data_IF_202121471350
#
_entry.id   IF_202121471350
#
_cell.length_a   1.000
_cell.length_b   1.000
_cell.length_c   1.000
_cell.angle_alpha   90.00
_cell.angle_beta   90.00
_cell.angle_gamma   90.00
#
_symmetry.space_group_name_H-M   'P 1'
#
loop_
_entity.id
_entity.type
_entity.pdbx_description
1 polymer ?
#
# COMPACT_ATOMS: atom_id res chain seq x y z
N UNK A 1 0.53 11.42 -16.37
CA UNK A 1 0.34 11.01 -14.74
C UNK A 1 -0.06 9.37 -14.54
N UNK A 2 0.81 8.77 -14.56
CA UNK A 2 0.14 7.20 -13.66
C UNK A 2 -0.78 6.74 -12.96
N UNK A 3 -1.67 6.55 -12.71
CA UNK A 3 -2.98 6.19 -11.74
C UNK A 3 -2.16 5.87 -11.10
N UNK A 4 -2.66 6.25 -9.60
CA UNK A 4 -2.16 5.76 -7.98
C UNK A 4 -3.18 4.41 -7.76
N UNK A 5 -2.63 3.45 -7.58
CA UNK A 5 -3.29 2.18 -6.69
C UNK A 5 -3.22 1.87 -5.65
N UNK A 6 -3.84 2.50 -4.84
CA UNK A 6 -4.07 2.11 -3.07
C UNK A 6 -4.69 0.60 -3.19
N UNK A 7 -3.88 -0.57 -2.38
CA UNK A 7 -4.08 -1.53 -2.17
C UNK A 7 -4.10 -2.25 -0.63
N UNK A 8 -5.49 -2.35 -0.35
CA UNK A 8 -5.90 -2.30 1.26
C UNK A 8 -5.35 -3.50 1.39
N UNK A 9 -4.36 -4.19 2.62
CA UNK A 9 -3.86 -5.24 3.15
C UNK A 9 -2.45 -5.39 2.24
N UNK A 10 -2.29 -4.68 1.22
CA UNK A 10 -1.08 -4.72 0.15
C UNK A 10 -0.11 -5.36 0.40
N UNK A 11 0.36 -5.80 1.94
CA UNK A 11 1.63 -6.20 2.42
C UNK A 11 1.95 -7.56 1.93
N UNK A 12 0.95 -8.60 1.84
CA UNK A 12 0.92 -10.26 1.89
C UNK A 12 -0.26 -10.53 1.12
N UNK A 13 0.11 -11.77 1.35
CA UNK A 13 -0.57 -13.06 0.24
C UNK A 13 -1.16 -12.43 -1.15
N UNK A 14 -2.62 -12.11 -1.49
CA UNK A 14 -3.18 -12.13 -2.40
C UNK A 14 -2.72 -10.55 -2.66
N UNK A 15 -2.89 -9.65 -1.56
CA UNK A 15 -2.80 -8.26 -1.84
C UNK A 15 -1.45 -7.80 -1.93
N UNK A 16 -0.15 -8.71 -1.92
CA UNK A 16 1.26 -8.61 -2.28
C UNK A 16 1.05 -8.81 -3.39
N UNK A 17 0.49 -9.89 -4.24
CA UNK A 17 0.49 -10.58 -5.84
C UNK A 17 -0.08 -9.20 -6.52
N UNK A 18 -0.85 -8.65 -6.26
CA UNK A 18 -2.23 -7.60 -7.03
C UNK A 18 -0.72 -6.36 -6.92
N UNK A 19 -0.93 -6.03 -5.56
CA UNK A 19 0.02 -4.47 -5.52
C UNK A 19 1.85 -5.07 -6.62
N UNK A 20 2.17 -5.90 -6.72
CA UNK A 20 3.32 -6.00 -7.64
C UNK A 20 2.80 -5.83 -9.10
N UNK A 21 1.94 -6.69 -9.23
CA UNK A 21 1.57 -7.35 -10.82
C UNK A 21 1.02 -5.75 -10.99
N UNK A 22 0.34 -4.88 -10.04
CA UNK A 22 -0.14 -3.28 -11.18
C UNK A 22 0.73 -2.61 -10.67
N UNK A 23 1.92 -2.46 -10.07
CA UNK A 23 3.25 -2.07 -10.57
C UNK A 23 4.21 -2.52 -11.74
N UNK A 24 4.14 -3.55 -11.96
CA UNK A 24 4.79 -4.17 -13.11
C UNK A 24 3.76 -3.65 -14.56
N UNK A 25 2.37 -3.22 -14.25
CA UNK A 25 1.85 -2.69 -15.12
C UNK A 25 2.24 -1.10 -15.43
N UNK A 26 3.35 -0.75 -14.79
CA UNK A 26 3.15 0.85 -14.71
C UNK A 26 2.46 1.90 -13.93
N UNK A 27 1.77 1.00 -12.96
CA UNK A 27 1.17 2.12 -12.00
C UNK A 27 1.87 2.34 -10.53
N UNK A 28 1.85 3.38 -10.10
CA UNK A 28 2.39 3.95 -8.72
C UNK A 28 0.96 3.56 -7.61
N UNK A 29 2.08 1.98 -7.09
CA UNK A 29 1.46 1.85 -5.90
C UNK A 29 1.27 1.83 -4.70
N UNK A 30 0.47 1.91 -3.48
CA UNK A 30 0.79 2.68 -2.61
C UNK A 30 -0.10 1.18 -1.71
N UNK A 31 0.81 0.33 -0.59
CA UNK A 31 -0.04 -0.98 -0.12
C UNK A 31 -0.09 -0.48 1.31
N UNK A 32 -1.71 -0.80 2.25
CA UNK A 32 -1.88 -0.65 3.64
C UNK A 32 -1.91 -1.83 3.82
N UNK A 33 -1.31 -1.56 5.06
CA UNK A 33 -1.21 -2.68 6.79
C UNK A 33 -2.22 -2.57 8.04
N UNK A 34 -2.35 -3.35 9.21
CA UNK A 34 -2.79 -2.95 9.85
C UNK A 34 -1.68 -3.11 11.08
N UNK A 35 -0.58 -4.16 11.35
CA UNK A 35 -0.35 -4.28 12.57
C UNK A 35 0.75 -5.62 11.97
N UNK A 36 1.07 -6.01 11.09
CA UNK A 36 2.28 -6.44 10.55
C UNK A 36 3.76 -5.72 10.10
N UNK A 37 4.11 -5.05 10.75
CA UNK A 37 5.37 -4.27 10.51
C UNK A 37 6.74 -4.98 9.85
N UNK A 38 6.76 -6.40 9.96
CA UNK A 38 7.99 -7.35 9.57
C UNK A 38 7.50 -7.35 8.56
N UNK A 39 6.36 -8.02 8.01
CA UNK A 39 6.18 -8.28 6.56
C UNK A 39 5.38 -6.72 5.72
N UNK A 40 5.12 -5.70 6.28
CA UNK A 40 5.33 -4.75 5.74
C UNK A 40 6.72 -4.04 5.14
N UNK A 41 7.55 -4.36 6.04
CA UNK A 41 9.03 -4.04 5.55
C UNK A 41 9.97 -4.93 4.38
N UNK A 42 9.50 -6.00 4.93
CA UNK A 42 9.95 -6.85 3.79
C UNK A 42 8.80 -6.75 2.87
N UNK A 43 7.84 -6.91 2.35
CA UNK A 43 7.47 -6.38 0.81
C UNK A 43 8.33 -5.24 0.35
N UNK A 44 7.94 -3.99 1.61
CA UNK A 44 8.85 -2.71 0.63
C UNK A 44 10.02 -3.05 0.48
N UNK A 45 10.91 -3.53 0.86
CA UNK A 45 12.44 -4.42 0.27
C UNK A 45 12.12 -5.07 -0.67
N UNK A 46 11.57 -6.16 -0.97
CA UNK A 46 11.43 -6.99 -2.10
C UNK A 46 10.72 -6.47 -3.81
N UNK A 47 9.92 -5.43 -3.38
CA UNK A 47 8.85 -4.89 -3.97
C UNK A 47 8.98 -3.19 -4.84
N UNK A 48 10.23 -2.73 -3.57
CA UNK A 48 10.02 -1.11 -3.57
C UNK A 48 8.93 -0.35 -3.04
N UNK A 49 8.03 -0.90 -3.42
CA UNK A 49 6.47 -0.37 -3.40
C UNK A 49 6.32 0.20 -1.58
N UNK A 50 5.60 1.36 -1.47
CA UNK A 50 5.61 2.44 -0.40
C UNK A 50 4.21 1.80 0.56
N UNK A 51 4.05 1.26 1.83
CA UNK A 51 4.01 0.47 2.38
C UNK A 51 3.21 1.68 3.60
N UNK A 52 2.10 1.52 4.15
CA UNK A 52 1.20 2.58 4.90
C UNK A 52 0.91 1.98 6.07
N UNK A 53 0.42 2.02 7.16
CA UNK A 53 -0.05 1.95 8.58
C UNK A 53 -0.78 2.44 8.78
N UNK A 54 -2.25 1.90 8.98
CA UNK A 54 -3.56 1.99 9.48
C UNK A 54 -4.80 0.84 9.58
N UNK A 55 -5.51 0.97 10.74
CA UNK A 55 -6.67 0.58 10.69
C UNK A 55 -7.94 0.80 9.38
N UNK A 56 -8.01 0.25 8.48
CA UNK A 56 -8.99 0.50 7.60
C UNK A 56 -10.27 0.48 7.98
N UNK A 57 -10.85 -0.38 9.14
CA UNK A 57 -12.28 -0.28 9.61
C UNK A 57 -12.11 1.34 10.34
N UNK A 58 -11.30 2.19 10.87
CA UNK A 58 -11.37 3.44 10.89
C UNK A 58 -11.18 4.29 10.01
N UNK A 59 -12.69 5.39 10.23
CA UNK A 59 -13.16 5.96 9.04
C UNK A 59 -11.50 7.38 9.01
N UNK A 60 -11.72 7.93 9.82
CA UNK A 60 -10.48 9.13 10.51
C UNK A 60 -9.10 8.45 9.78
N UNK A 61 -9.06 7.68 10.37
CA UNK A 61 -7.21 6.95 9.87
C UNK A 61 -7.37 6.63 8.35
N UNK A 62 -8.41 5.97 8.05
CA UNK A 62 -8.39 5.80 6.50
C UNK A 62 -8.83 7.14 5.41
N UNK A 63 -9.20 8.10 6.09
CA UNK A 63 -9.05 9.58 5.59
C UNK A 63 -7.62 9.96 5.29
N UNK A 64 -7.34 10.22 6.65
CA UNK A 64 -5.51 10.98 6.57
C UNK A 64 -4.43 9.80 5.98
N UNK A 65 -5.37 8.89 6.10
CA UNK A 65 -3.51 7.59 5.69
C UNK A 65 -3.96 8.44 3.96
N UNK A 66 -5.35 8.22 3.61
CA UNK A 66 -5.61 8.53 1.86
C UNK A 66 -4.72 9.65 1.05
N UNK A 67 -5.51 10.76 2.51
CA UNK A 67 -4.24 12.30 1.83
C UNK A 67 -3.09 11.96 1.76
N UNK A 68 -2.64 11.69 2.76
CA UNK A 68 -0.94 11.18 3.22
C UNK A 68 -0.48 10.57 1.80
N UNK A 69 -1.07 9.51 1.19
CA UNK A 69 -0.56 8.71 0.23
C UNK A 69 -0.94 9.43 -0.94
N UNK A 70 -1.90 10.58 -1.31
CA UNK A 70 -1.82 11.77 -1.96
C UNK A 70 -0.47 12.79 -1.99
N UNK A 71 -0.60 12.82 -0.57
CA UNK A 71 0.79 13.76 -0.86
C UNK A 71 2.23 13.42 -1.40
N UNK A 72 2.08 11.61 -1.19
CA UNK A 72 3.46 11.35 -1.52
C UNK A 72 3.90 10.49 -2.65
N UNK A 73 2.23 10.58 -3.49
CA UNK A 73 2.98 9.91 -4.71
C UNK A 73 1.92 10.61 -5.93
#
# INVERSE_FOLDING_TARGET
MSRIALVTGGSRGIGAAISTTLKDKGYTVAATYAGNDEAAAKFKEETGIKTYKWNVADYDASKAGIEKVEADL
#
